data_IF_939995435554
#
_entry.id   IF_939995435554
#
_cell.length_a   1.000
_cell.length_b   1.000
_cell.length_c   1.000
_cell.angle_alpha   90.00
_cell.angle_beta   90.00
_cell.angle_gamma   90.00
#
_symmetry.space_group_name_H-M   'P 1'
#
loop_
_entity.id
_entity.type
_entity.pdbx_description
1 polymer ?
#
# COMPACT_ATOMS: atom_id res chain seq x y z
N UNK A 1 -30.65 2.89 21.38
CA UNK A 1 -29.78 3.75 20.31
C UNK A 1 -29.72 3.17 19.22
N UNK A 2 -30.37 3.59 18.09
CA UNK A 2 -30.68 3.07 16.98
C UNK A 2 -29.40 2.60 16.17
N UNK A 3 -29.03 1.47 15.20
CA UNK A 3 -27.81 1.39 15.03
C UNK A 3 -27.80 1.42 13.17
N UNK A 4 -28.43 3.19 12.74
CA UNK A 4 -28.20 3.40 11.69
C UNK A 4 -26.85 3.81 10.86
N UNK A 5 -26.36 4.20 11.26
CA UNK A 5 -24.59 4.42 11.21
C UNK A 5 -24.34 3.63 10.06
N UNK A 6 -24.36 2.27 10.20
CA UNK A 6 -23.68 1.41 9.47
C UNK A 6 -24.48 1.04 8.10
N UNK A 7 -25.71 1.67 7.52
CA UNK A 7 -26.26 1.66 6.74
C UNK A 7 -26.14 2.82 5.69
N UNK A 8 -25.89 2.39 4.34
CA UNK A 8 -26.15 3.76 3.67
C UNK A 8 -26.87 4.47 3.62
N UNK A 9 -27.27 5.76 4.00
CA UNK A 9 -28.70 6.74 4.30
C UNK A 9 -29.41 6.19 2.50
N UNK A 10 -31.14 5.72 3.75
CA UNK A 10 -31.95 5.19 2.67
C UNK A 10 -32.39 6.03 1.73
N UNK A 11 -32.27 7.45 1.76
CA UNK A 11 -31.97 8.55 1.03
C UNK A 11 -30.23 9.19 1.39
N UNK A 12 -30.04 9.29 0.07
CA UNK A 12 -28.70 10.20 0.00
C UNK A 12 -28.87 11.71 0.66
N UNK A 13 -28.65 11.97 1.57
CA UNK A 13 -28.94 13.74 2.07
C UNK A 13 -28.58 14.23 0.67
N UNK A 14 -30.16 15.17 1.12
CA UNK A 14 -30.45 15.67 -0.36
C UNK A 14 -29.07 16.53 -0.66
N UNK A 15 -28.85 16.90 -1.98
CA UNK A 15 -27.41 17.29 -2.38
C UNK A 15 -27.12 19.14 -1.75
N UNK A 16 -26.29 18.93 -0.51
CA UNK A 16 -26.43 20.05 0.49
C UNK A 16 -25.15 19.98 -0.61
N UNK A 17 -24.92 21.17 -1.60
CA UNK A 17 -24.02 21.76 -2.42
C UNK A 17 -22.53 21.88 -0.77
N UNK A 18 -21.61 22.03 -1.76
CA UNK A 18 -20.53 21.98 -0.61
C UNK A 18 -20.41 23.20 -0.40
N UNK A 19 -21.04 23.31 1.68
CA UNK A 19 -21.35 24.52 2.12
C UNK A 19 -20.01 25.50 1.29
N UNK A 20 -20.18 26.88 0.83
CA UNK A 20 -19.49 27.72 0.12
C UNK A 20 -17.97 28.27 1.48
N UNK A 21 -18.64 27.98 2.63
CA UNK A 21 -17.87 29.00 3.62
C UNK A 21 -16.86 27.77 4.23
N UNK A 22 -15.23 28.06 3.78
CA UNK A 22 -14.60 27.36 5.00
C UNK A 22 -13.92 25.66 4.17
N UNK A 23 -13.86 25.88 2.84
CA UNK A 23 -12.78 24.54 2.42
C UNK A 23 -11.65 23.89 3.59
N UNK A 24 -11.27 24.72 4.31
CA UNK A 24 -9.86 23.89 4.93
C UNK A 24 -11.06 23.59 6.07
N UNK A 25 -11.54 24.25 7.04
CA UNK A 25 -12.63 23.24 7.57
C UNK A 25 -12.95 22.28 7.45
N UNK A 26 -13.58 21.72 6.14
CA UNK A 26 -14.49 20.59 5.90
C UNK A 26 -13.48 19.48 5.60
N UNK A 27 -12.14 20.26 5.36
CA UNK A 27 -10.85 19.18 4.96
C UNK A 27 -10.27 18.80 5.99
N UNK A 28 -10.19 19.73 6.83
CA UNK A 28 -9.84 19.26 8.47
C UNK A 28 -10.75 18.15 8.84
N UNK A 29 -11.86 18.09 8.84
CA UNK A 29 -13.04 16.99 9.70
C UNK A 29 -13.39 15.99 8.82
N UNK A 30 -13.05 16.22 7.29
CA UNK A 30 -13.29 15.40 6.69
C UNK A 30 -11.23 14.02 6.89
N UNK A 31 -10.80 14.47 7.33
CA UNK A 31 -8.90 13.82 7.41
C UNK A 31 -9.46 13.17 9.45
N UNK A 32 -10.38 13.68 9.83
CA UNK A 32 -10.72 13.11 11.11
C UNK A 32 -11.48 12.15 11.25
N UNK A 33 -13.30 12.34 10.23
CA UNK A 33 -14.08 11.68 10.03
C UNK A 33 -14.27 11.58 8.09
N UNK A 34 -13.34 10.28 8.08
CA UNK A 34 -13.35 9.87 6.32
C UNK A 34 -14.84 9.43 6.28
N UNK A 35 -15.93 8.36 6.87
CA UNK A 35 -16.87 8.43 6.36
C UNK A 35 -17.91 9.06 6.49
N UNK A 36 -17.66 10.48 6.01
CA UNK A 36 -18.47 11.68 5.99
C UNK A 36 -18.36 11.72 4.44
N UNK A 37 -17.96 11.22 3.88
CA UNK A 37 -17.83 10.56 1.90
C UNK A 37 -18.35 9.84 1.87
N UNK A 38 -19.50 8.69 2.71
CA UNK A 38 -21.06 8.56 2.16
C UNK A 38 -21.83 9.29 2.56
N UNK A 39 -21.77 10.60 2.68
CA UNK A 39 -23.03 11.42 3.54
C UNK A 39 -22.96 12.81 2.22
N UNK A 40 -21.86 13.20 1.90
CA UNK A 40 -21.52 14.33 1.55
C UNK A 40 -20.98 14.34 -0.38
N UNK A 41 -21.65 15.17 -1.47
CA UNK A 41 -21.24 15.52 -2.85
C UNK A 41 -19.70 15.69 -3.24
N UNK A 42 -18.81 15.08 -2.37
CA UNK A 42 -17.36 15.29 -2.44
C UNK A 42 -16.51 14.00 -3.16
N UNK A 43 -15.94 14.01 -3.99
CA UNK A 43 -15.36 12.80 -4.23
C UNK A 43 -14.00 12.30 -3.37
N UNK A 44 -14.16 10.94 -2.38
CA UNK A 44 -13.57 10.34 -2.10
C UNK A 44 -12.16 10.72 -2.02
N UNK A 45 -11.09 10.43 -0.59
CA UNK A 45 -9.49 10.59 -0.93
C UNK A 45 -9.13 9.22 -1.14
N UNK A 46 -8.05 9.15 -1.38
CA UNK A 46 -7.52 7.46 -1.17
C UNK A 46 -7.46 7.26 0.20
N UNK A 47 -7.21 7.96 1.03
CA UNK A 47 -7.19 7.56 2.82
C UNK A 47 -8.76 7.31 3.23
N UNK A 48 -9.44 8.18 2.37
CA UNK A 48 -10.93 7.48 2.79
C UNK A 48 -10.98 5.91 2.45
N UNK A 49 -10.86 6.11 0.95
CA UNK A 49 -11.07 5.15 0.22
C UNK A 49 -10.47 3.61 1.09
N UNK A 50 -9.38 3.93 1.74
CA UNK A 50 -8.70 2.64 1.99
C UNK A 50 -9.51 2.56 3.41
N UNK A 51 -9.90 3.66 4.19
CA UNK A 51 -10.99 4.09 5.52
C UNK A 51 -12.48 3.09 5.27
N UNK A 52 -12.87 3.15 4.21
CA UNK A 52 -14.37 2.20 3.55
C UNK A 52 -13.66 0.85 3.50
N UNK A 53 -12.77 0.74 2.90
CA UNK A 53 -11.87 -0.79 3.03
C UNK A 53 -11.94 -1.44 4.51
N UNK A 54 -11.23 -0.83 5.42
CA UNK A 54 -11.06 -1.07 7.03
C UNK A 54 -12.67 -1.63 7.02
N UNK A 55 -13.68 -0.70 7.19
CA UNK A 55 -14.77 -0.65 7.66
C UNK A 55 -15.68 -1.84 7.35
N UNK A 56 -15.81 -2.30 5.18
CA UNK A 56 -16.03 -3.14 5.06
C UNK A 56 -15.63 -4.66 5.42
N UNK A 57 -14.07 -4.41 5.53
CA UNK A 57 -13.62 -6.22 6.04
C UNK A 57 -13.85 -6.00 7.94
N UNK A 58 -14.31 -4.74 8.54
CA UNK A 58 -14.79 -5.12 10.13
C UNK A 58 -13.24 -5.13 10.53
N UNK A 59 -12.25 -4.76 10.69
CA UNK A 59 -10.87 -4.92 10.96
C UNK A 59 -9.91 -3.84 10.13
N UNK A 60 -8.73 -3.77 10.99
CA UNK A 60 -7.68 -2.61 10.56
C UNK A 60 -7.04 -3.67 9.43
N UNK A 61 -6.66 -2.68 8.46
CA UNK A 61 -5.88 -3.48 7.88
C UNK A 61 -4.70 -4.03 8.15
N UNK A 62 -3.84 -4.95 7.26
CA UNK A 62 -2.52 -5.78 7.89
C UNK A 62 -2.14 -6.38 6.70
N UNK A 63 -1.11 -7.55 6.95
CA UNK A 63 -0.78 -8.09 6.13
C UNK A 63 -1.40 -9.53 5.55
N UNK A 64 -2.65 -9.75 6.52
CA UNK A 64 -3.01 -11.02 6.08
C UNK A 64 -4.75 -10.46 5.59
N UNK A 65 -4.98 -9.46 5.43
CA UNK A 65 -6.08 -8.74 4.70
C UNK A 65 -5.80 -7.84 3.77
N UNK A 66 -4.79 -6.84 3.76
CA UNK A 66 -4.87 -6.32 2.33
C UNK A 66 -4.90 -6.86 1.37
N UNK A 67 -4.88 -8.08 0.86
CA UNK A 67 -5.40 -8.53 -0.91
C UNK A 67 -6.92 -7.86 -0.60
N UNK A 68 -7.37 -8.46 0.30
CA UNK A 68 -9.31 -8.31 0.62
C UNK A 68 -9.36 -6.98 0.17
N UNK A 69 -8.21 -5.81 1.13
CA UNK A 69 -8.60 -4.30 1.05
C UNK A 69 -8.26 -3.97 -0.66
N UNK A 70 -7.70 -4.74 -1.29
CA UNK A 70 -7.38 -4.13 -2.99
C UNK A 70 -8.69 -4.66 -3.50
N UNK A 71 -8.84 -6.06 -3.19
CA UNK A 71 -10.24 -6.54 -4.16
C UNK A 71 -11.25 -5.75 -3.87
N UNK A 72 -11.66 -5.16 -2.15
CA UNK A 72 -13.11 -3.90 -2.44
C UNK A 72 -13.08 -3.08 -2.70
N UNK A 73 -11.90 -2.09 -3.49
CA UNK A 73 -11.56 -1.06 -4.03
C UNK A 73 -11.77 -1.44 -5.61
N UNK A 74 -11.77 -2.54 -5.97
CA UNK A 74 -11.65 -2.62 -7.33
C UNK A 74 -12.91 -2.56 -7.73
N UNK A 75 -13.58 -1.93 -8.72
CA UNK A 75 -14.61 -1.91 -9.14
C UNK A 75 -15.59 -3.21 -9.67
N UNK A 76 -15.23 -4.20 -9.45
CA UNK A 76 -15.75 -5.41 -10.45
C UNK A 76 -14.89 -6.81 -9.89
N UNK A 77 -13.95 -6.92 -8.58
CA UNK A 77 -13.24 -7.80 -8.08
C UNK A 77 -14.01 -8.80 -6.68
N UNK A 78 -13.81 -7.47 -4.97
CA UNK A 78 -13.98 -7.70 -4.18
C UNK A 78 -15.74 -7.61 -3.72
N UNK A 79 -16.30 -7.91 -2.82
CA UNK A 79 -17.66 -7.09 -2.03
C UNK A 79 -17.32 -5.33 -2.26
N UNK A 80 -18.71 -4.79 -2.63
CA UNK A 80 -18.72 -3.59 -2.47
C UNK A 80 -18.59 -2.77 -1.50
N UNK A 81 -18.26 -1.60 -1.25
CA UNK A 81 -18.18 -1.07 0.06
C UNK A 81 -19.48 -1.25 0.51
N UNK A 82 -19.17 -1.49 1.73
CA UNK A 82 -20.19 -1.49 2.98
C UNK A 82 -19.92 -0.27 4.58
N UNK A 83 -20.53 0.92 4.78
CA UNK A 83 -21.41 1.34 3.08
C UNK A 83 -20.10 1.92 2.00
N UNK A 84 -20.94 2.49 1.06
CA UNK A 84 -19.58 3.11 -0.40
C UNK A 84 -20.07 4.75 -0.05
N UNK A 85 -18.90 5.16 -0.49
CA UNK A 85 -18.82 6.85 -0.49
C UNK A 85 -19.53 7.14 -1.52
N UNK A 86 -20.56 8.68 -1.30
CA UNK A 86 -21.31 9.17 -2.51
C UNK A 86 -20.85 9.40 -3.90
N UNK A 87 -19.50 9.36 -3.92
CA UNK A 87 -18.27 9.57 -4.73
C UNK A 87 -17.01 9.11 -4.72
N UNK A 88 -16.93 7.71 -5.61
CA UNK A 88 -15.86 7.52 -5.85
C UNK A 88 -14.53 8.12 -6.31
N UNK A 89 -13.76 8.27 -5.54
CA UNK A 89 -12.27 8.97 -6.11
C UNK A 89 -11.10 8.41 -5.46
N UNK A 90 -10.22 9.10 -5.34
CA UNK A 90 -8.61 8.84 -5.10
C UNK A 90 -7.70 8.34 -6.55
N UNK A 91 -6.90 8.60 -6.44
CA UNK A 91 -5.62 7.78 -7.64
C UNK A 91 -5.32 6.65 -7.32
N UNK A 92 -5.30 5.68 -8.40
CA UNK A 92 -5.12 4.39 -7.83
C UNK A 92 -3.83 3.70 -7.48
N UNK A 93 -3.36 4.23 -7.54
CA UNK A 93 -1.61 4.28 -6.88
C UNK A 93 -1.58 5.13 -5.97
N UNK A 94 -1.89 6.44 -5.25
CA UNK A 94 -2.25 6.87 -4.05
C UNK A 94 -2.91 5.92 -3.35
N UNK A 95 -3.97 5.23 -3.23
CA UNK A 95 -4.62 4.46 -3.21
C UNK A 95 -3.92 2.99 -2.50
N UNK A 96 -3.10 1.94 -3.34
CA UNK A 96 -2.20 1.17 -2.91
C UNK A 96 -0.87 1.39 -2.01
N UNK A 97 -0.58 2.99 -2.31
CA UNK A 97 0.48 3.62 -1.35
C UNK A 97 -0.45 3.18 0.51
N UNK A 98 -1.46 3.74 0.18
CA UNK A 98 -2.05 3.82 1.58
C UNK A 98 -2.39 2.53 2.20
N UNK A 99 -2.55 1.87 1.16
CA UNK A 99 -3.07 0.34 1.84
C UNK A 99 -1.75 -0.47 2.26
N UNK A 100 -0.13 -0.15 1.65
CA UNK A 100 0.52 -0.64 1.90
C UNK A 100 1.02 0.01 3.08
N UNK A 101 0.71 1.13 4.06
CA UNK A 101 1.09 2.29 4.56
C UNK A 101 0.49 1.54 5.72
N UNK A 102 -0.82 1.02 5.77
CA UNK A 102 -1.63 0.52 6.41
C UNK A 102 -1.14 -0.33 7.32
N UNK A 103 -0.83 -1.40 6.35
CA UNK A 103 0.12 -2.69 6.66
C UNK A 103 1.19 -2.28 7.93
N UNK A 104 1.97 -1.20 7.26
CA UNK A 104 3.49 -0.93 7.64
C UNK A 104 2.81 -0.49 9.29
N UNK A 105 1.78 0.58 9.45
CA UNK A 105 1.42 1.00 10.07
C UNK A 105 0.77 -0.27 11.53
N UNK A 106 -0.03 -1.46 11.11
CA UNK A 106 -0.31 -2.35 11.84
C UNK A 106 0.97 -3.19 12.41
N UNK A 107 1.82 -2.56 12.21
CA UNK A 107 2.94 -3.59 12.63
C UNK A 107 4.10 -2.56 13.44
N UNK A 108 4.10 -1.28 13.90
CA UNK A 108 4.46 -0.91 14.42
C UNK A 108 5.33 0.61 13.60
N UNK A 109 4.90 0.83 12.32
CA UNK A 109 5.78 1.69 11.85
C UNK A 109 4.97 2.82 10.80
N UNK A 110 4.25 3.41 11.62
CA UNK A 110 3.51 4.50 11.38
C UNK A 110 3.67 5.68 10.36
N UNK A 111 2.96 6.46 9.46
CA UNK A 111 3.37 7.16 8.73
C UNK A 111 3.98 8.51 8.91
N UNK A 112 4.71 9.39 9.05
CA UNK A 112 5.48 10.13 9.61
C UNK A 112 4.52 11.27 9.11
N UNK A 113 4.20 12.30 10.10
CA UNK A 113 3.07 12.90 9.91
C UNK A 113 4.11 14.52 9.72
N UNK A 114 3.17 15.31 8.09
CA UNK A 114 3.82 16.56 7.66
C UNK A 114 4.12 17.63 8.39
N UNK A 115 4.83 18.41 8.42
CA UNK A 115 4.76 20.06 9.30
C UNK A 115 4.48 21.28 8.44
N UNK A 116 4.07 22.02 8.96
CA UNK A 116 3.55 23.46 8.26
C UNK A 116 4.41 23.63 6.73
N UNK A 117 5.33 23.54 6.65
CA UNK A 117 6.33 23.33 5.20
C UNK A 117 5.84 21.92 4.11
N UNK A 118 5.57 21.01 4.80
CA UNK A 118 5.30 19.59 4.06
C UNK A 118 6.10 19.10 4.12
N UNK A 119 6.90 19.00 4.93
CA UNK A 119 8.24 18.10 5.09
C UNK A 119 7.81 16.95 6.21
N UNK A 120 8.68 15.46 5.85
CA UNK A 120 8.09 15.16 6.82
C UNK A 120 8.74 14.85 8.26
N UNK A 121 8.25 14.88 9.39
CA UNK A 121 8.53 14.94 10.51
C UNK A 121 9.38 13.91 11.26
N UNK A 122 10.97 13.82 11.28
CA UNK A 122 11.58 12.00 11.40
C UNK A 122 11.23 11.85 12.59
N UNK A 123 10.39 10.86 12.64
CA UNK A 123 10.23 9.98 13.72
C UNK A 123 10.77 8.34 13.03
N UNK A 124 11.47 7.67 14.50
CA UNK A 124 11.60 6.21 14.07
C UNK A 124 11.18 5.23 15.45
N UNK A 125 10.75 4.06 15.16
CA UNK A 125 10.10 3.82 13.72
C UNK A 125 9.16 4.46 13.19
N UNK A 126 9.28 4.77 12.10
CA UNK A 126 8.31 5.73 10.81
C UNK A 126 8.62 5.21 9.37
N UNK A 127 7.33 5.91 8.59
CA UNK A 127 7.94 5.75 6.86
C UNK A 127 7.36 6.70 6.61
N UNK A 128 7.93 7.64 5.63
CA UNK A 128 7.57 8.52 4.53
C UNK A 128 6.87 7.96 3.33
N UNK A 129 5.26 8.24 2.89
CA UNK A 129 4.58 8.39 1.69
C UNK A 129 5.43 9.61 0.50
N UNK A 130 5.96 9.22 -0.19
CA UNK A 130 6.35 9.47 -1.20
C UNK A 130 5.49 10.19 -2.84
N UNK A 131 4.65 10.04 -2.35
CA UNK A 131 3.18 10.63 -3.37
C UNK A 131 3.30 12.08 -2.66
N UNK A 132 3.13 12.23 -0.99
CA UNK A 132 2.80 12.99 -0.58
C UNK A 132 3.80 14.48 -0.33
N UNK A 133 3.03 15.82 0.07
CA UNK A 133 4.01 16.22 0.84
C UNK A 133 4.91 17.19 -1.08
N UNK A 134 6.17 17.39 0.13
CA UNK A 134 7.47 17.53 -1.01
C UNK A 134 8.21 16.73 -1.13
N UNK A 135 7.78 15.47 -0.74
CA UNK A 135 8.79 14.21 -1.26
C UNK A 135 7.90 13.84 -2.93
N UNK A 136 6.86 14.02 -2.91
CA UNK A 136 6.36 14.09 -4.35
C UNK A 136 7.63 14.30 -5.63
N UNK A 137 7.99 15.16 -6.00
CA UNK A 137 9.34 15.16 -6.37
C UNK A 137 10.39 13.86 -6.36
N UNK A 138 10.39 13.24 -5.23
CA UNK A 138 10.93 11.76 -5.36
C UNK A 138 10.51 10.58 -5.26
N UNK A 139 9.22 10.84 -6.28
CA UNK A 139 8.52 9.29 -6.86
C UNK A 139 9.01 8.53 -7.69
N UNK A 140 10.14 8.62 -8.26
CA UNK A 140 10.90 8.47 -9.14
C UNK A 140 11.93 7.15 -8.53
N UNK A 141 12.10 7.46 -7.30
CA UNK A 141 12.80 6.36 -6.48
C UNK A 141 11.70 5.14 -5.53
N UNK A 142 10.69 5.65 -5.34
CA UNK A 142 10.06 4.77 -4.95
C UNK A 142 8.26 5.36 -4.90
N UNK A 143 7.76 4.09 -4.09
CA UNK A 143 6.21 5.52 -3.26
C UNK A 143 6.55 5.08 -2.21
N UNK A 144 7.37 4.26 -0.99
CA UNK A 144 7.68 4.43 0.33
C UNK A 144 8.73 4.46 0.50
N UNK A 145 9.83 5.44 1.50
CA UNK A 145 10.64 5.80 1.97
C UNK A 145 10.52 5.05 3.51
N UNK A 146 11.34 3.82 4.46
CA UNK A 146 11.14 3.53 5.43
C UNK A 146 12.21 3.69 6.25
N UNK A 147 13.11 5.04 6.60
CA UNK A 147 14.50 4.90 7.52
C UNK A 147 14.87 3.99 8.05
N UNK A 148 16.09 3.04 7.84
CA UNK A 148 16.18 2.65 8.59
C UNK A 148 17.96 2.15 8.31
N UNK A 149 18.71 1.64 9.66
CA UNK A 149 20.43 1.26 9.39
C UNK A 149 20.36 -0.34 8.95
N UNK A 150 21.34 -0.49 8.09
CA UNK A 150 22.29 0.63 7.45
C UNK A 150 22.27 1.40 6.63
N UNK A 151 21.05 1.24 5.81
CA UNK A 151 20.33 1.59 4.64
C UNK A 151 18.69 2.02 4.31
N UNK A 152 18.21 2.74 4.31
CA UNK A 152 17.25 3.21 4.25
C UNK A 152 17.01 2.09 3.13
N UNK A 153 15.16 1.73 3.44
CA UNK A 153 14.37 0.76 2.50
C UNK A 153 13.62 1.58 1.59
N UNK A 154 13.72 1.12 0.23
CA UNK A 154 12.68 1.55 -0.44
C UNK A 154 11.63 0.99 -0.57
N UNK A 155 10.17 1.27 -1.13
CA UNK A 155 8.97 0.01 -1.44
C UNK A 155 8.49 0.44 -2.19
N UNK A 156 8.36 -0.10 -3.50
CA UNK A 156 8.10 0.02 -4.69
C UNK A 156 6.64 -0.58 -4.55
N UNK A 157 5.64 0.19 -4.81
CA UNK A 157 4.43 -0.39 -4.61
C UNK A 157 3.35 -0.31 -6.04
N UNK A 158 2.75 -1.01 -6.18
CA UNK A 158 2.36 -1.83 -7.94
C UNK A 158 1.16 -2.17 -7.43
N UNK A 159 0.23 -1.76 -8.46
CA UNK A 159 -1.34 -2.90 -8.82
C UNK A 159 -0.78 -4.05 -9.63
N UNK A 160 -2.31 -4.76 -10.51
CA UNK A 160 -1.96 -5.90 -10.87
C UNK A 160 -0.89 -5.83 -12.12
N UNK A 161 -0.60 -4.77 -12.74
CA UNK A 161 0.23 -5.05 -14.02
C UNK A 161 2.22 -4.66 -13.83
N UNK A 162 2.87 -5.75 -13.76
CA UNK A 162 3.74 -5.89 -13.28
C UNK A 162 4.94 -5.40 -14.58
N UNK A 163 4.76 -5.62 -15.78
CA UNK A 163 6.11 -5.94 -17.10
C UNK A 163 6.71 -4.90 -17.13
N UNK A 164 6.65 -3.38 -16.77
CA UNK A 164 7.53 -2.34 -16.69
C UNK A 164 7.70 -1.89 -15.90
N UNK A 165 7.22 -1.60 -14.70
CA UNK A 165 6.82 -0.11 -13.49
C UNK A 165 7.85 -0.88 -12.59
N UNK A 166 8.55 -2.38 -12.15
CA UNK A 166 8.95 -2.32 -10.88
C UNK A 166 10.80 -2.59 -12.04
N UNK A 167 11.10 -2.02 -13.34
CA UNK A 167 12.33 -1.38 -13.66
C UNK A 167 13.36 -0.15 -13.82
N UNK A 168 12.12 0.89 -13.14
CA UNK A 168 12.61 1.90 -12.81
C UNK A 168 13.02 2.70 -11.18
N UNK A 169 12.24 1.71 -10.51
CA UNK A 169 12.58 2.26 -8.94
C UNK A 169 13.00 2.09 -8.03
N UNK A 170 14.41 0.91 -8.87
CA UNK A 170 15.73 0.35 -7.35
C UNK A 170 17.01 0.75 -8.18
N UNK A 171 17.30 1.16 -9.21
CA UNK A 171 19.13 1.68 -9.35
C UNK A 171 20.08 1.93 -8.35
N UNK A 172 19.93 2.32 -7.21
CA UNK A 172 20.48 2.64 -6.20
C UNK A 172 20.75 2.78 -4.80
N UNK A 173 19.11 2.00 -4.40
CA UNK A 173 18.67 1.34 -2.81
C UNK A 173 17.98 0.00 -2.68
N UNK A 174 18.74 -0.47 -1.64
CA UNK A 174 17.89 -1.61 -1.69
C UNK A 174 16.21 -1.43 -1.75
N UNK A 175 15.68 -1.75 -2.58
CA UNK A 175 14.27 -1.77 -2.54
C UNK A 175 13.69 -3.40 -2.56
N UNK A 176 12.34 -2.91 -2.21
CA UNK A 176 11.17 -4.06 -2.66
C UNK A 176 10.24 -3.92 -3.01
N UNK A 177 9.56 -4.82 -3.80
CA UNK A 177 8.60 -4.76 -4.00
C UNK A 177 7.31 -5.01 -3.23
N UNK A 178 6.42 -4.39 -3.53
CA UNK A 178 5.22 -4.70 -2.88
C UNK A 178 3.95 -4.62 -3.62
N UNK A 179 3.23 -5.61 -4.30
CA UNK A 179 1.97 -5.07 -5.13
C UNK A 179 1.23 -6.71 -5.40
N UNK A 180 0.06 -6.50 -6.18
CA UNK A 180 -1.19 -6.99 -6.23
C UNK A 180 -1.19 -7.96 -7.18
N UNK A 181 0.11 -8.50 -7.74
CA UNK A 181 0.15 -9.13 -8.90
C UNK A 181 -0.97 -10.00 -9.09
N UNK A 182 -1.53 -10.27 -10.71
CA UNK A 182 -2.20 -11.14 -10.73
C UNK A 182 -1.53 -12.22 -11.62
N UNK A 183 -0.86 -11.74 -12.42
CA UNK A 183 -0.41 -12.87 -13.56
C UNK A 183 0.96 -13.78 -13.61
N UNK A 184 1.16 -14.51 -12.43
CA UNK A 184 2.19 -15.24 -11.84
C UNK A 184 3.46 -15.62 -13.48
N UNK A 185 3.28 -15.72 -14.30
CA UNK A 185 3.82 -15.99 -15.86
C UNK A 185 4.81 -14.70 -15.91
N UNK A 186 4.55 -13.50 -15.16
CA UNK A 186 5.13 -12.76 -15.37
C UNK A 186 6.47 -12.39 -14.74
N UNK A 187 6.67 -13.17 -13.32
CA UNK A 187 7.83 -13.45 -13.05
C UNK A 187 8.76 -14.67 -12.77
N UNK A 188 8.64 -15.77 -13.47
CA UNK A 188 9.47 -17.05 -13.35
C UNK A 188 10.47 -17.34 -15.09
N UNK A 189 10.39 -16.32 -15.47
CA UNK A 189 11.11 -16.53 -16.86
C UNK A 189 12.59 -15.94 -16.03
N UNK A 190 13.74 -17.09 -16.24
CA UNK A 190 15.27 -16.84 -15.52
C UNK A 190 15.82 -15.37 -16.11
N UNK A 191 15.49 -14.71 -17.29
CA UNK A 191 15.72 -13.12 -17.90
C UNK A 191 15.14 -12.38 -16.92
N UNK A 192 13.62 -12.41 -16.42
CA UNK A 192 13.16 -11.21 -15.48
C UNK A 192 13.79 -11.76 -14.10
N UNK A 193 13.90 -12.77 -13.68
CA UNK A 193 14.45 -12.95 -12.19
C UNK A 193 15.72 -12.51 -12.06
N UNK A 194 16.62 -12.50 -13.57
CA UNK A 194 18.05 -12.14 -13.40
C UNK A 194 17.72 -10.23 -13.18
N UNK A 195 17.16 -10.22 -14.00
CA UNK A 195 16.87 -8.22 -14.12
C UNK A 195 16.21 -7.88 -12.85
N UNK A 196 15.22 -8.63 -12.13
CA UNK A 196 14.83 -7.93 -10.91
C UNK A 196 15.88 -8.14 -9.73
N UNK A 197 17.13 -9.22 -9.54
CA UNK A 197 18.42 -8.65 -9.23
C UNK A 197 19.22 -7.78 -9.09
N UNK A 198 19.38 -7.72 -10.90
CA UNK A 198 20.34 -6.31 -11.33
C UNK A 198 19.57 -5.42 -10.54
N UNK A 199 18.04 -5.20 -10.83
CA UNK A 199 17.50 -4.04 -10.19
C UNK A 199 18.02 -3.44 -8.69
N UNK A 200 18.25 -4.58 -7.74
CA UNK A 200 18.42 -4.25 -6.33
C UNK A 200 17.14 -5.09 -5.57
N UNK A 201 16.89 -5.44 -6.12
CA UNK A 201 15.15 -6.00 -5.38
C UNK A 201 15.73 -7.19 -4.14
N UNK A 202 15.55 -6.61 -3.07
CA UNK A 202 16.03 -7.46 -1.94
C UNK A 202 14.59 -8.47 -1.85
N UNK A 203 13.36 -8.16 -1.89
CA UNK A 203 12.24 -8.79 -1.97
C UNK A 203 10.90 -8.04 -2.94
N UNK A 204 10.24 -9.35 -3.61
CA UNK A 204 8.91 -9.00 -4.40
C UNK A 204 8.01 -9.63 -3.38
N UNK A 205 7.09 -8.95 -2.86
CA UNK A 205 5.75 -9.42 -2.48
C UNK A 205 4.67 -9.56 -3.19
N UNK A 206 3.56 -10.38 -3.20
CA UNK A 206 2.99 -10.72 -4.19
C UNK A 206 1.72 -11.52 -3.48
N UNK A 207 0.43 -11.13 -3.77
CA UNK A 207 -0.79 -12.20 -2.87
C UNK A 207 -0.68 -13.59 -3.15
N UNK A 208 -0.93 -13.95 -2.16
CA UNK A 208 -0.15 -15.42 -1.41
C UNK A 208 -0.43 -16.59 -2.56
N UNK A 209 -1.80 -16.15 -3.69
CA UNK A 209 -2.45 -17.39 -4.45
C UNK A 209 -1.25 -16.92 -5.40
N UNK A 210 -0.84 -15.78 -5.99
CA UNK A 210 -0.14 -15.56 -7.46
C UNK A 210 1.90 -16.18 -6.86
N UNK A 211 1.94 -15.72 -5.44
CA UNK A 211 3.18 -16.21 -5.00
C UNK A 211 3.33 -18.25 -4.70
N UNK A 212 2.12 -18.48 -4.50
CA UNK A 212 1.76 -20.27 -4.98
C UNK A 212 2.14 -20.84 -6.04
N UNK A 213 1.85 -19.80 -7.35
CA UNK A 213 1.70 -20.16 -8.58
C UNK A 213 3.07 -20.02 -9.40
N UNK A 214 4.06 -18.71 -8.65
CA UNK A 214 5.27 -18.44 -8.88
C UNK A 214 5.75 -19.67 -8.39
N UNK A 215 5.98 -19.90 -7.12
CA UNK A 215 6.58 -21.18 -6.55
C UNK A 215 6.82 -22.47 -7.02
N UNK A 216 5.11 -22.67 -7.19
CA UNK A 216 5.20 -24.35 -7.88
C UNK A 216 5.59 -24.01 -9.14
N UNK A 217 5.71 -23.31 -10.48
CA UNK A 217 6.24 -23.42 -11.82
C UNK A 217 8.19 -23.17 -11.35
N UNK A 218 8.94 -22.71 -10.78
CA UNK A 218 10.15 -22.21 -10.58
C UNK A 218 10.19 -24.16 -9.58
N UNK A 219 9.86 -24.53 -9.05
CA UNK A 219 10.61 -25.82 -8.34
C UNK A 219 9.82 -27.29 -9.58
N UNK A 220 9.10 -26.76 -10.14
CA UNK A 220 8.64 -27.99 -10.78
C UNK A 220 9.53 -27.92 -12.72
N UNK A 221 10.08 -26.55 -12.77
CA UNK A 221 11.42 -26.06 -13.60
C UNK A 221 12.48 -26.26 -13.19
N UNK A 222 13.18 -26.52 -12.23
CA UNK A 222 13.98 -26.67 -11.26
C UNK A 222 15.39 -25.80 -11.16
N UNK A 223 14.22 -24.65 -11.59
CA UNK A 223 15.01 -22.92 -11.24
C UNK A 223 14.73 -22.21 -9.88
N UNK A 224 14.88 -22.85 -9.17
CA UNK A 224 15.30 -22.04 -7.16
C UNK A 224 16.38 -21.69 -7.73
N UNK A 225 17.08 -22.00 -8.13
CA UNK A 225 18.18 -21.19 -7.87
C UNK A 225 18.44 -19.32 -8.35
N UNK A 226 17.56 -19.22 -9.27
CA UNK A 226 17.22 -17.67 -9.70
C UNK A 226 16.16 -17.00 -8.91
N UNK A 227 15.20 -17.65 -7.71
CA UNK A 227 14.76 -17.01 -7.13
C UNK A 227 14.88 -16.75 -5.96
N UNK A 228 16.22 -16.57 -5.75
CA UNK A 228 16.75 -16.02 -4.69
C UNK A 228 17.64 -14.88 -4.54
N UNK A 229 17.56 -13.75 -4.31
CA UNK A 229 17.85 -12.48 -3.99
C UNK A 229 19.57 -12.07 -3.74
N UNK A 230 19.88 -11.22 -3.87
CA UNK A 230 21.71 -11.16 -3.92
C UNK A 230 22.16 -11.76 -2.59
N UNK A 231 21.47 -11.76 -1.41
CA UNK A 231 21.89 -11.83 -0.05
C UNK A 231 21.71 -13.27 0.33
N UNK A 232 20.78 -13.94 -0.65
CA UNK A 232 21.04 -15.69 -0.34
C UNK A 232 19.42 -15.96 0.27
N UNK A 233 18.74 -15.07 0.27
CA UNK A 233 17.42 -15.21 0.68
C UNK A 233 15.99 -15.69 -0.17
N UNK A 234 15.22 -15.49 -0.23
CA UNK A 234 14.12 -15.73 -1.18
C UNK A 234 13.62 -14.96 -1.75
N UNK A 235 13.77 -14.38 -3.45
CA UNK A 235 13.44 -13.22 -3.63
C UNK A 235 11.57 -13.03 -3.67
N UNK A 236 11.37 -13.92 -3.66
CA UNK A 236 9.57 -13.90 -4.02
C UNK A 236 9.15 -14.26 -2.73
N UNK A 237 7.99 -13.40 -2.13
CA UNK A 237 7.52 -13.94 -1.23
C UNK A 237 5.80 -13.43 -1.03
N UNK A 238 4.69 -13.95 -0.06
CA UNK A 238 3.57 -14.04 0.02
C UNK A 238 3.74 -12.44 0.73
N UNK A 239 2.11 -11.48 0.25
CA UNK A 239 2.13 -10.80 1.14
C UNK A 239 1.68 -10.85 2.55
N UNK A 240 1.02 -11.83 2.52
CA UNK A 240 0.97 -12.45 4.27
C UNK A 240 2.30 -12.21 5.01
N UNK A 241 3.49 -12.44 4.42
CA UNK A 241 4.58 -12.04 5.35
C UNK A 241 5.40 -11.21 5.25
N UNK A 242 4.72 -9.71 4.83
CA UNK A 242 5.66 -8.15 4.58
C UNK A 242 5.43 -8.25 5.63
N UNK A 243 4.46 -7.72 6.68
CA UNK A 243 4.99 -6.95 7.69
C UNK A 243 5.34 -7.84 8.54
N UNK A 244 5.61 -8.83 9.08
CA UNK A 244 6.63 -9.74 9.70
C UNK A 244 7.94 -9.06 9.06
N UNK A 245 8.32 -9.79 7.89
CA UNK A 245 9.38 -9.59 7.61
C UNK A 245 9.70 -7.77 7.60
N UNK A 246 9.25 -6.76 7.36
CA UNK A 246 9.47 -5.40 7.77
C UNK A 246 9.33 -5.20 8.71
N UNK A 247 8.89 -5.62 10.39
CA UNK A 247 9.03 -5.38 11.23
C UNK A 247 10.25 -6.03 12.16
N UNK A 248 11.21 -7.49 11.22
CA UNK A 248 12.07 -7.80 11.76
C UNK A 248 13.86 -7.20 11.14
N UNK A 249 13.33 -6.07 9.95
CA UNK A 249 14.31 -5.70 9.11
C UNK A 249 14.74 -4.16 10.13
N UNK A 250 13.51 -3.58 10.25
CA UNK A 250 13.74 -2.01 10.73
C UNK A 250 13.36 -2.59 12.75
N UNK A 251 13.25 -3.55 12.97
CA UNK A 251 12.91 -2.98 14.99
C UNK A 251 14.33 -3.74 14.83
N UNK A 252 15.37 -4.42 14.40
CA UNK A 252 16.82 -4.72 14.81
C UNK A 252 17.93 -2.99 14.87
N UNK A 253 17.50 -2.47 13.54
CA UNK A 253 18.02 -0.96 13.67
C UNK A 253 17.77 -0.26 15.13
N UNK A 254 16.25 0.29 14.93
CA UNK A 254 15.74 1.10 16.37
C UNK A 254 16.00 0.72 17.58
N UNK A 255 16.27 -0.28 17.96
CA UNK A 255 16.53 -0.94 19.49
C UNK A 255 18.07 -1.10 19.82
N UNK A 256 19.35 -0.58 18.98
CA UNK A 256 20.36 -0.45 19.37
C UNK A 256 20.91 1.24 19.18
N UNK A 257 19.79 2.12 19.32
CA UNK A 257 20.54 3.05 19.62
C UNK A 257 20.04 4.18 20.54
#
# INVERSE_FOLDING_TARGET
MDATFNKAPTSPAAHLGTPPVNAGLLRRLLNHCPCLFNQIDVAATARAMVHFCEITLKSRIDSNNVHDAFLIQHPHKGPPFDPPPLKSGGDGGTIMEFLCSEVLRSVGIPPMELDADKWPVWTMPGHVLLNEGKMNALRAFGDILIPCAPTNLVVSVKSEAARERLLYSSNAIEGIGFGFFKEPDEFWTESRMALYKRMGFSAIYMPDETHDAVMSHVKGAGTEKHAVNINGTDLYRSLSKFGADIKRVIGRSSMAL
#
